data_IF_519698360135
#
_entry.id   IF_519698360135
#
_cell.length_a   1.000
_cell.length_b   1.000
_cell.length_c   1.000
_cell.angle_alpha   90.00
_cell.angle_beta   90.00
_cell.angle_gamma   90.00
#
_symmetry.space_group_name_H-M   'P 1'
#
loop_
_entity.id
_entity.type
_entity.pdbx_description
1 polymer ?
#
# COMPACT_ATOMS: atom_id res chain seq x y z
N UNK A 1 -45.15 -2.53 3.94
CA UNK A 1 -43.98 -1.60 3.27
C UNK A 1 -43.69 -0.55 3.75
N UNK A 2 -43.25 -0.02 4.98
CA UNK A 2 -42.59 0.82 5.42
C UNK A 2 -42.10 1.80 4.71
N UNK A 3 -42.87 2.73 4.38
CA UNK A 3 -42.50 3.82 3.84
C UNK A 3 -41.24 4.37 3.99
N UNK A 4 -40.25 4.79 2.67
CA UNK A 4 -38.69 5.40 2.95
C UNK A 4 -38.72 6.45 3.71
N UNK A 5 -38.33 7.35 4.76
CA UNK A 5 -38.52 8.50 5.09
C UNK A 5 -37.81 9.72 4.30
N UNK A 6 -38.59 10.51 3.62
CA UNK A 6 -38.33 11.62 2.82
C UNK A 6 -37.93 12.87 3.63
N UNK A 7 -37.03 12.60 4.38
CA UNK A 7 -35.97 14.08 5.24
C UNK A 7 -34.93 14.53 4.56
N UNK A 8 -34.70 14.40 3.53
CA UNK A 8 -32.94 14.40 2.75
C UNK A 8 -33.32 15.58 2.34
N UNK A 9 -32.13 16.31 2.24
CA UNK A 9 -31.85 18.05 1.30
C UNK A 9 -30.63 17.65 0.31
N UNK A 10 -30.79 18.26 -0.79
CA UNK A 10 -30.06 18.65 -1.56
C UNK A 10 -29.56 19.97 -1.64
N UNK A 11 -28.10 20.27 -1.18
CA UNK A 11 -28.54 21.99 -1.81
C UNK A 11 -27.06 22.11 -2.37
N UNK A 12 -26.83 23.59 -2.58
CA UNK A 12 -25.32 24.43 -3.07
C UNK A 12 -25.06 25.47 -2.37
N UNK A 13 -23.96 25.89 -2.51
CA UNK A 13 -23.12 26.85 -1.75
C UNK A 13 -22.75 27.23 -3.63
N UNK A 14 -23.33 28.83 -3.43
CA UNK A 14 -22.44 29.43 -4.81
C UNK A 14 -21.86 30.28 -4.60
N UNK A 15 -20.65 30.18 -4.93
CA UNK A 15 -19.42 31.61 -4.19
C UNK A 15 -19.21 32.28 -5.39
N UNK A 16 -18.89 33.81 -4.81
CA UNK A 16 -18.74 34.90 -5.25
C UNK A 16 -17.26 34.73 -6.90
N UNK A 17 -16.78 33.79 -6.83
CA UNK A 17 -16.13 32.86 -8.04
C UNK A 17 -16.49 32.64 -9.19
N UNK A 18 -17.55 31.89 -8.73
CA UNK A 18 -18.46 31.27 -9.57
C UNK A 18 -18.42 30.01 -9.12
N UNK A 19 -18.10 29.88 -8.24
CA UNK A 19 -17.59 28.16 -8.13
C UNK A 19 -18.44 27.73 -7.05
N UNK A 20 -19.19 26.18 -6.85
CA UNK A 20 -19.86 26.08 -6.41
C UNK A 20 -19.36 24.33 -5.14
N UNK A 21 -20.48 24.14 -4.11
CA UNK A 21 -20.24 23.18 -3.65
C UNK A 21 -21.86 22.86 -3.55
N UNK A 22 -21.39 21.02 -3.72
CA UNK A 22 -22.70 20.24 -3.67
C UNK A 22 -22.73 19.38 -2.35
N UNK A 23 -24.18 19.72 -1.87
CA UNK A 23 -24.28 18.56 -0.47
C UNK A 23 -25.07 18.01 -0.25
N UNK A 24 -25.36 17.02 0.38
CA UNK A 24 -26.40 16.22 0.78
C UNK A 24 -26.99 16.30 2.49
N UNK A 25 -27.83 16.69 3.31
CA UNK A 25 -27.93 16.45 4.66
C UNK A 25 -29.33 15.95 5.01
N UNK A 26 -29.67 15.34 5.81
CA UNK A 26 -30.68 14.83 6.82
C UNK A 26 -31.25 16.06 7.80
N UNK A 27 -29.97 16.90 8.28
CA UNK A 27 -30.46 17.86 9.67
C UNK A 27 -31.62 18.82 8.06
N UNK A 28 -32.14 19.81 8.99
CA UNK A 28 -32.03 21.00 8.41
C UNK A 28 -30.73 21.72 7.77
N UNK A 29 -31.49 22.79 7.00
CA UNK A 29 -29.95 22.84 5.89
C UNK A 29 -29.82 24.28 6.47
N UNK A 30 -29.88 24.67 7.35
CA UNK A 30 -29.24 26.29 8.58
C UNK A 30 -28.32 25.18 9.37
N UNK A 31 -29.17 24.15 10.43
CA UNK A 31 -28.31 23.39 11.34
C UNK A 31 -27.45 23.14 10.90
N UNK A 32 -27.14 22.10 9.91
CA UNK A 32 -26.13 21.58 9.26
C UNK A 32 -25.41 22.43 9.02
N UNK A 33 -25.70 23.44 8.23
CA UNK A 33 -24.44 24.74 7.54
C UNK A 33 -23.92 25.26 9.03
N UNK A 34 -24.23 25.63 9.91
CA UNK A 34 -24.01 26.05 10.99
C UNK A 34 -23.32 27.76 11.03
N UNK A 35 -23.83 28.29 9.96
CA UNK A 35 -23.24 29.40 9.55
C UNK A 35 -22.02 29.49 9.17
N UNK A 36 -21.38 28.63 8.24
CA UNK A 36 -20.69 27.85 7.77
C UNK A 36 -19.41 27.06 8.56
N UNK A 37 -19.75 27.05 10.17
CA UNK A 37 -19.00 26.37 11.24
C UNK A 37 -19.21 24.94 10.91
N UNK A 38 -19.81 24.50 10.52
CA UNK A 38 -20.29 22.94 9.71
C UNK A 38 -19.54 22.32 8.92
N UNK A 39 -18.42 23.22 8.12
CA UNK A 39 -17.89 22.67 7.29
C UNK A 39 -16.27 22.75 7.71
N UNK A 40 -15.70 23.68 8.98
CA UNK A 40 -14.28 23.91 9.69
C UNK A 40 -13.89 22.54 9.38
N UNK A 41 -14.07 21.33 9.01
CA UNK A 41 -13.13 19.87 8.56
C UNK A 41 -12.99 19.25 7.26
N UNK A 42 -13.88 20.62 6.50
CA UNK A 42 -13.57 20.46 5.03
C UNK A 42 -13.41 21.32 4.25
N UNK A 43 -12.18 21.06 3.13
CA UNK A 43 -11.39 22.08 2.35
C UNK A 43 -12.13 23.24 1.96
N UNK A 44 -13.98 23.31 1.73
CA UNK A 44 -14.67 24.23 1.10
C UNK A 44 -14.58 25.47 2.57
N UNK A 45 -14.33 25.01 3.72
CA UNK A 45 -14.27 25.95 4.70
C UNK A 45 -13.54 26.80 4.43
N UNK A 46 -11.91 26.85 3.60
CA UNK A 46 -11.11 27.50 3.07
C UNK A 46 -11.85 28.35 2.46
N UNK A 47 -12.61 28.31 1.71
CA UNK A 47 -13.73 29.20 0.94
C UNK A 47 -14.60 30.36 1.74
N UNK A 48 -15.27 29.46 2.34
CA UNK A 48 -15.87 29.91 3.19
C UNK A 48 -15.14 31.12 4.30
N UNK A 49 -14.27 30.77 4.69
CA UNK A 49 -13.68 31.59 5.48
C UNK A 49 -12.86 33.09 4.34
N UNK A 50 -12.52 33.02 3.06
CA UNK A 50 -12.21 34.17 2.40
C UNK A 50 -13.45 34.83 1.76
N UNK A 51 -14.04 34.00 1.27
CA UNK A 51 -15.43 35.46 0.67
C UNK A 51 -16.39 35.77 2.57
N UNK A 52 -16.42 35.07 2.96
CA UNK A 52 -17.30 35.48 4.21
C UNK A 52 -18.98 34.56 4.23
N UNK A 53 -19.18 34.18 5.08
CA UNK A 53 -20.76 33.57 4.83
C UNK A 53 -22.05 33.82 3.85
N UNK A 54 -21.73 35.52 4.60
CA UNK A 54 -22.82 36.18 4.26
C UNK A 54 -23.18 36.45 2.56
N UNK A 55 -21.57 36.68 1.87
CA UNK A 55 -21.53 36.65 0.64
C UNK A 55 -21.34 35.25 -0.01
N UNK A 56 -22.24 34.41 0.52
CA UNK A 56 -22.35 33.08 -0.35
C UNK A 56 -23.81 32.87 -0.81
N UNK A 57 -23.93 32.63 -2.03
CA UNK A 57 -25.61 31.78 -2.18
C UNK A 57 -25.66 30.90 -1.69
N UNK A 58 -27.07 30.87 -0.49
CA UNK A 58 -26.82 29.39 -0.19
C UNK A 58 -28.31 28.89 -0.82
N UNK A 59 -28.14 27.66 -1.59
CA UNK A 59 -29.54 27.03 -2.39
C UNK A 59 -29.95 25.92 -2.08
N UNK A 60 -31.26 25.83 -1.89
CA UNK A 60 -31.92 24.34 -1.50
C UNK A 60 -32.11 24.00 -3.33
N UNK A 61 -31.25 22.86 -3.69
CA UNK A 61 -32.08 22.13 -4.89
C UNK A 61 -32.81 21.16 -4.98
N UNK A 62 -33.21 20.71 -4.39
CA UNK A 62 -34.01 19.73 -3.74
C UNK A 62 -34.15 19.23 -2.45
N UNK A 63 -35.52 18.67 -2.12
CA UNK A 63 -35.79 18.68 -0.28
C UNK A 63 -37.24 17.88 -0.51
N UNK A 64 -37.62 17.18 0.64
CA UNK A 64 -38.17 15.95 0.75
C UNK A 64 -37.55 14.38 -0.56
N UNK A 65 -36.95 14.24 0.15
CA UNK A 65 -36.25 13.49 -0.85
C UNK A 65 -35.77 12.07 0.21
N UNK A 66 -35.77 10.69 -0.63
CA UNK A 66 -35.35 9.79 0.23
C UNK A 66 -33.60 9.78 0.21
N UNK A 67 -32.85 8.90 1.28
CA UNK A 67 -31.48 8.69 1.03
C UNK A 67 -30.88 8.88 -0.46
N UNK A 68 -31.59 7.26 -0.89
CA UNK A 68 -30.80 7.23 -2.63
C UNK A 68 -31.31 8.54 -3.05
N UNK A 69 -32.59 8.48 -3.74
CA UNK A 69 -33.01 10.12 -3.99
C UNK A 69 -31.77 11.05 -4.36
N UNK A 70 -31.39 11.81 -3.23
CA UNK A 70 -30.72 12.72 -2.39
C UNK A 70 -29.06 12.11 -3.06
N UNK A 71 -28.66 10.93 -2.96
CA UNK A 71 -27.54 10.42 -3.10
C UNK A 71 -26.98 10.68 -4.99
N UNK A 72 -28.59 10.35 -5.40
CA UNK A 72 -28.30 10.41 -7.06
C UNK A 72 -28.39 11.94 -7.31
N UNK A 73 -28.80 12.36 -7.04
CA UNK A 73 -29.06 13.89 -7.37
C UNK A 73 -27.86 14.50 -6.79
N UNK A 74 -27.29 14.63 -5.55
CA UNK A 74 -25.97 15.11 -5.41
C UNK A 74 -24.80 14.60 -6.24
N UNK A 75 -24.64 13.32 -6.72
CA UNK A 75 -23.90 13.01 -7.90
C UNK A 75 -24.10 13.53 -9.29
N UNK A 76 -25.41 13.87 -9.10
CA UNK A 76 -26.15 14.34 -10.53
C UNK A 76 -25.71 15.60 -11.05
N UNK A 77 -25.75 17.09 -9.69
CA UNK A 77 -25.38 18.12 -9.52
C UNK A 77 -24.19 18.35 -9.47
N UNK A 78 -23.40 17.74 -8.79
CA UNK A 78 -21.72 17.63 -8.92
C UNK A 78 -21.21 17.71 -10.34
N UNK A 79 -21.87 16.76 -10.95
CA UNK A 79 -21.63 16.67 -12.49
C UNK A 79 -21.94 17.89 -13.31
N UNK A 80 -23.10 17.90 -12.95
CA UNK A 80 -23.17 19.19 -13.54
C UNK A 80 -23.20 20.86 -13.72
N UNK A 81 -22.50 20.82 -12.67
CA UNK A 81 -22.24 22.14 -11.97
C UNK A 81 -20.60 21.86 -12.00
N UNK A 82 -20.20 20.75 -12.43
CA UNK A 82 -18.07 20.18 -12.72
C UNK A 82 -17.61 20.78 -11.31
N UNK A 83 -18.39 20.62 -9.99
CA UNK A 83 -18.01 21.16 -8.86
C UNK A 83 -17.08 20.55 -7.75
N UNK A 84 -16.21 19.99 -9.07
CA UNK A 84 -15.12 18.97 -8.44
C UNK A 84 -13.84 19.67 -8.89
N UNK A 85 -13.58 20.15 -9.99
CA UNK A 85 -12.67 20.56 -11.08
C UNK A 85 -12.98 22.24 -11.07
N UNK A 86 -14.02 22.92 -11.16
CA UNK A 86 -14.26 24.26 -11.33
C UNK A 86 -15.36 24.45 -9.72
N UNK A 87 -14.91 23.86 -8.68
CA UNK A 87 -15.68 23.91 -7.30
C UNK A 87 -14.98 23.92 -6.05
N UNK A 88 -15.83 23.31 -4.80
CA UNK A 88 -15.29 22.96 -3.63
C UNK A 88 -15.22 21.65 -3.21
N UNK A 89 -16.23 20.79 -3.90
CA UNK A 89 -15.99 19.15 -3.92
C UNK A 89 -15.08 18.68 -4.05
N UNK A 90 -14.19 17.69 -2.94
CA UNK A 90 -13.24 16.58 -3.39
C UNK A 90 -13.65 15.21 -3.93
N UNK A 91 -15.06 15.32 -4.46
CA UNK A 91 -15.06 13.65 -4.69
C UNK A 91 -16.64 13.76 -5.57
N UNK A 92 -16.49 12.58 -5.88
CA UNK A 92 -18.19 12.38 -7.26
C UNK A 92 -19.33 12.26 -5.96
N UNK A 93 -19.25 12.73 -4.63
CA UNK A 93 -20.33 12.80 -4.19
C UNK A 93 -20.65 11.21 -3.51
N UNK A 94 -21.39 10.37 -2.79
CA UNK A 94 -22.23 9.45 -2.86
C UNK A 94 -21.94 9.33 -1.39
N UNK A 95 -21.81 10.05 -0.35
CA UNK A 95 -21.41 9.09 0.92
C UNK A 95 -21.56 10.77 1.98
N UNK A 96 -22.39 10.45 2.86
CA UNK A 96 -22.34 11.19 4.54
C UNK A 96 -21.09 10.94 4.84
N UNK A 97 -20.05 12.01 5.17
CA UNK A 97 -18.76 11.46 6.40
C UNK A 97 -19.26 11.37 7.63
N UNK A 98 -18.92 10.03 7.63
CA UNK A 98 -19.20 9.09 8.98
C UNK A 98 -20.01 8.36 8.84
N UNK A 99 -19.94 7.18 8.98
CA UNK A 99 -20.84 5.76 9.33
C UNK A 99 -21.34 5.61 7.70
N UNK A 100 -20.62 4.64 7.48
CA UNK A 100 -21.28 3.48 6.31
C UNK A 100 -22.50 2.99 6.47
N UNK A 101 -23.54 4.00 6.19
CA UNK A 101 -25.26 3.91 5.94
C UNK A 101 -25.23 2.22 4.76
N UNK A 102 -24.62 1.21 5.41
CA UNK A 102 -25.03 0.07 3.63
C UNK A 102 -26.45 -0.19 4.51
N UNK A 103 -27.45 -0.25 3.19
CA UNK A 103 -29.02 -0.85 3.47
C UNK A 103 -28.47 -2.50 3.48
N UNK A 104 -28.86 -3.56 3.88
CA UNK A 104 -28.62 -4.66 4.04
C UNK A 104 -30.40 -5.26 3.59
N UNK A 105 -30.16 -6.09 2.96
CA UNK A 105 -31.44 -6.88 2.86
C UNK A 105 -31.22 -8.04 3.02
N UNK A 106 -31.69 -8.69 4.19
CA UNK A 106 -31.92 -10.13 4.89
C UNK A 106 -33.36 -10.44 5.54
N UNK A 107 -33.87 -11.49 4.92
CA UNK A 107 -35.05 -12.38 4.97
C UNK A 107 -36.42 -11.42 4.58
N UNK A 108 -36.46 -10.51 3.34
CA UNK A 108 -37.53 -9.49 2.90
C UNK A 108 -37.41 -8.73 3.99
N UNK A 109 -36.45 -8.15 4.59
CA UNK A 109 -36.41 -6.49 4.80
C UNK A 109 -34.82 -5.78 4.51
N UNK A 110 -35.16 -4.61 4.80
CA UNK A 110 -34.01 -3.71 5.10
C UNK A 110 -33.72 -3.46 6.17
N UNK A 111 -32.14 -3.64 6.27
CA UNK A 111 -31.76 -3.61 8.03
C UNK A 111 -30.67 -2.41 7.57
N UNK A 112 -30.45 -1.43 8.85
CA UNK A 112 -28.69 -1.25 8.94
C UNK A 112 -28.16 -2.15 9.01
N UNK A 113 -26.62 -1.83 9.11
CA UNK A 113 -25.26 -2.77 9.46
C UNK A 113 -25.06 -2.79 11.38
N UNK A 114 -26.09 -1.44 12.06
CA UNK A 114 -26.37 -2.00 13.20
C UNK A 114 -27.48 -2.80 13.52
N UNK A 115 -28.19 -2.99 13.11
CA UNK A 115 -29.72 -3.43 13.01
C UNK A 115 -29.73 -5.49 13.11
N UNK A 116 -28.66 -5.36 11.79
CA UNK A 116 -28.66 -6.45 11.47
C UNK A 116 -27.95 -7.20 12.60
N UNK A 117 -26.98 -6.72 13.43
CA UNK A 117 -26.16 -7.68 14.24
C UNK A 117 -27.32 -8.63 15.10
N UNK A 118 -28.69 -8.09 15.52
CA UNK A 118 -29.12 -8.64 16.41
C UNK A 118 -30.11 -10.17 15.78
N UNK A 119 -29.03 -10.63 14.19
CA UNK A 119 -29.08 -11.92 13.79
C UNK A 119 -27.66 -12.55 14.46
N UNK A 120 -26.60 -12.04 14.23
CA UNK A 120 -25.91 -12.47 14.57
C UNK A 120 -25.30 -13.42 15.54
N UNK A 121 -24.82 -14.42 15.09
CA UNK A 121 -24.32 -15.54 16.37
C UNK A 121 -22.96 -15.36 16.61
N UNK A 122 -22.54 -14.36 16.15
CA UNK A 122 -20.60 -14.40 16.78
C UNK A 122 -20.49 -13.04 17.54
N UNK A 123 -19.65 -13.45 18.89
CA UNK A 123 -19.49 -12.67 19.64
C UNK A 123 -18.72 -11.45 19.14
N UNK A 124 -19.46 -10.50 20.01
CA UNK A 124 -18.99 -9.33 19.36
C UNK A 124 -18.35 -8.68 18.03
N UNK A 125 -19.23 -8.63 16.83
CA UNK A 125 -19.49 -8.53 16.08
C UNK A 125 -20.00 -7.21 15.89
N UNK A 126 -19.23 -6.22 15.38
CA UNK A 126 -19.34 -4.92 15.09
C UNK A 126 -20.18 -4.60 13.41
N UNK A 127 -20.91 -3.20 13.59
CA UNK A 127 -21.63 -3.11 12.42
C UNK A 127 -20.39 -2.70 11.06
N UNK A 128 -18.96 -2.14 11.69
CA UNK A 128 -18.17 -2.14 11.05
C UNK A 128 -17.38 -3.65 10.32
N UNK A 129 -17.46 -4.25 11.16
CA UNK A 129 -16.81 -5.81 10.46
C UNK A 129 -17.98 -6.53 9.52
N UNK A 130 -19.61 -6.04 9.79
CA UNK A 130 -20.27 -6.45 8.98
C UNK A 130 -19.95 -5.54 7.97
N UNK A 131 -19.76 -4.02 7.59
CA UNK A 131 -19.52 -3.85 6.53
C UNK A 131 -18.46 -3.73 5.78
N UNK A 132 -17.14 -4.45 6.21
CA UNK A 132 -15.77 -4.69 5.80
C UNK A 132 -15.99 -5.66 5.43
N UNK A 133 -16.90 -7.25 6.03
CA UNK A 133 -16.99 -8.22 5.40
C UNK A 133 -18.17 -8.42 3.86
N UNK A 134 -19.03 -7.39 4.03
CA UNK A 134 -19.89 -7.32 2.96
C UNK A 134 -18.98 -6.45 1.30
N UNK A 135 -18.14 -5.44 1.96
CA UNK A 135 -17.07 -5.15 0.61
C UNK A 135 -16.13 -5.92 0.40
N UNK A 136 -15.91 -7.21 0.83
CA UNK A 136 -15.44 -8.26 0.37
C UNK A 136 -16.04 -9.07 -0.48
N UNK A 137 -17.34 -9.18 -0.34
CA UNK A 137 -17.95 -10.30 -1.17
C UNK A 137 -18.38 -11.29 -0.45
N UNK A 138 -18.53 -10.96 1.19
CA UNK A 138 -19.03 -12.29 1.75
C UNK A 138 -20.60 -12.06 1.53
N UNK A 139 -21.19 -13.25 1.92
CA UNK A 139 -22.42 -13.41 1.79
C UNK A 139 -23.01 -13.38 3.67
N UNK A 140 -24.39 -12.48 3.74
CA UNK A 140 -25.01 -12.08 5.06
C UNK A 140 -24.92 -12.89 5.61
N UNK A 141 -25.26 -14.38 5.48
CA UNK A 141 -24.98 -15.62 6.37
C UNK A 141 -23.83 -16.34 6.56
N UNK A 142 -22.65 -15.49 6.25
CA UNK A 142 -21.39 -16.06 6.25
C UNK A 142 -21.21 -15.18 7.47
N UNK A 143 -21.60 -14.22 7.42
CA UNK A 143 -21.45 -12.62 7.64
C UNK A 143 -21.61 -12.79 9.24
N UNK A 144 -23.13 -13.42 9.58
CA UNK A 144 -23.41 -13.18 10.77
C UNK A 144 -22.92 -14.34 11.44
N UNK A 145 -22.73 -15.41 10.91
CA UNK A 145 -22.28 -16.91 11.27
C UNK A 145 -21.10 -17.10 12.18
N UNK A 146 -19.83 -16.54 11.01
CA UNK A 146 -18.57 -17.31 10.78
C UNK A 146 -17.49 -16.51 11.82
N UNK A 147 -16.86 -16.90 12.93
CA UNK A 147 -16.19 -16.45 14.22
C UNK A 147 -15.36 -14.82 13.43
N UNK A 148 -15.23 -14.28 14.57
CA UNK A 148 -13.81 -13.32 14.00
C UNK A 148 -12.85 -14.63 14.13
N UNK A 149 -12.39 -13.89 13.11
CA UNK A 149 -10.18 -14.73 13.23
C UNK A 149 -9.28 -13.22 13.74
N UNK A 150 -9.93 -13.42 14.88
CA UNK A 150 -8.64 -12.45 15.78
C UNK A 150 -7.73 -13.67 16.02
N UNK A 151 -6.61 -13.65 15.50
CA UNK A 151 -5.07 -13.96 15.92
C UNK A 151 -5.04 -13.37 17.09
N UNK A 152 -5.76 -13.68 18.39
CA UNK A 152 -4.74 -13.32 19.76
C UNK A 152 -3.47 -13.58 19.77
N UNK A 153 -2.52 -13.31 19.34
CA UNK A 153 -1.18 -13.56 19.05
C UNK A 153 -0.56 -13.08 20.64
N UNK A 154 -0.11 -14.04 20.95
CA UNK A 154 0.89 -13.50 22.33
C UNK A 154 2.07 -13.98 21.76
N UNK A 155 3.07 -12.66 22.26
CA UNK A 155 4.51 -13.36 21.79
C UNK A 155 5.10 -13.57 23.56
N UNK A 156 5.71 -14.19 23.44
CA UNK A 156 6.65 -14.55 24.40
C UNK A 156 8.18 -13.50 25.07
N UNK A 157 8.08 -12.75 26.05
CA UNK A 157 9.03 -11.85 26.25
C UNK A 157 9.24 -12.45 27.97
N UNK A 158 10.48 -12.43 28.48
CA UNK A 158 10.91 -12.54 29.37
C UNK A 158 10.41 -13.77 30.38
N UNK A 159 9.78 -14.62 29.69
CA UNK A 159 9.34 -15.90 30.01
C UNK A 159 7.79 -15.74 30.43
N UNK A 160 7.11 -14.79 29.86
CA UNK A 160 5.96 -14.66 29.76
C UNK A 160 5.15 -14.45 28.61
N UNK A 161 3.93 -14.47 28.50
CA UNK A 161 3.29 -14.62 27.48
C UNK A 161 2.82 -13.00 27.19
N UNK A 162 2.61 -12.09 26.09
CA UNK A 162 1.67 -10.49 26.01
C UNK A 162 1.50 -10.46 24.78
N UNK A 163 0.18 -9.52 24.78
CA UNK A 163 -0.28 -9.42 23.36
C UNK A 163 0.63 -8.14 22.88
N UNK A 164 0.50 -7.81 21.93
CA UNK A 164 0.88 -6.66 21.26
C UNK A 164 0.99 -5.25 22.42
N UNK A 165 -0.64 -4.97 22.55
CA UNK A 165 -0.75 -3.93 23.42
C UNK A 165 -0.16 -4.47 24.53
N UNK A 166 -0.12 -5.31 25.45
CA UNK A 166 0.74 -5.16 26.74
C UNK A 166 2.31 -4.76 26.48
N UNK A 167 2.54 -5.47 24.87
CA UNK A 167 3.95 -5.31 24.83
C UNK A 167 4.51 -3.88 24.99
N UNK A 168 3.83 -2.73 24.11
CA UNK A 168 3.74 -1.70 23.97
C UNK A 168 3.81 -0.94 25.54
N UNK A 169 3.83 -1.22 26.38
CA UNK A 169 3.89 -0.22 27.63
C UNK A 169 5.48 -0.90 28.35
N UNK A 170 6.47 -1.46 27.56
CA UNK A 170 7.67 -1.86 27.55
C UNK A 170 8.60 -1.17 26.87
N UNK A 171 7.89 -0.74 25.92
CA UNK A 171 8.51 0.45 25.29
C UNK A 171 9.03 2.12 26.07
N UNK A 172 10.06 2.50 25.88
CA UNK A 172 10.76 3.77 25.89
C UNK A 172 9.83 4.95 24.85
N UNK A 173 9.88 4.27 23.50
CA UNK A 173 9.55 5.11 22.29
C UNK A 173 8.41 5.58 22.70
N UNK A 174 8.11 6.97 22.34
CA UNK A 174 7.30 7.93 22.49
C UNK A 174 6.44 7.33 20.89
N UNK A 175 5.06 7.02 20.95
CA UNK A 175 4.08 7.05 19.98
C UNK A 175 4.52 6.13 19.36
N UNK A 176 5.18 4.43 19.48
CA UNK A 176 5.22 3.41 18.81
C UNK A 176 3.56 3.01 19.67
N UNK A 177 2.70 2.35 18.60
CA UNK A 177 1.35 1.68 18.87
C UNK A 177 1.86 -0.48 18.82
N UNK A 178 0.48 -0.82 19.34
CA UNK A 178 0.72 -2.09 19.35
C UNK A 178 0.64 -2.73 18.17
N UNK A 179 -0.03 -1.60 16.89
CA UNK A 179 0.04 -2.24 15.76
C UNK A 179 1.30 -2.71 15.15
N UNK A 180 1.90 -1.29 15.62
CA UNK A 180 3.71 -1.07 15.28
C UNK A 180 4.59 -2.13 15.48
N UNK A 181 4.78 -2.95 16.95
CA UNK A 181 4.99 -4.03 17.51
C UNK A 181 4.57 -5.07 17.05
N UNK A 182 3.06 -5.54 16.80
CA UNK A 182 2.85 -6.52 15.76
C UNK A 182 3.31 -6.56 14.45
N UNK A 183 3.00 -5.63 13.82
CA UNK A 183 4.01 -5.88 12.20
C UNK A 183 5.27 -5.92 12.38
N UNK A 184 6.43 -5.26 13.36
CA UNK A 184 7.34 -5.48 13.20
C UNK A 184 8.06 -7.02 13.79
N UNK A 185 6.58 -7.73 14.61
CA UNK A 185 7.43 -9.26 14.94
C UNK A 185 6.73 -10.08 14.15
N UNK A 186 5.39 -10.08 13.57
CA UNK A 186 5.28 -11.01 12.80
C UNK A 186 5.04 -10.93 10.98
N UNK A 187 4.62 -9.57 10.97
CA UNK A 187 5.13 -9.85 9.77
C UNK A 187 6.94 -9.28 9.31
N UNK A 188 7.40 -8.43 9.84
CA UNK A 188 9.28 -8.43 9.46
C UNK A 188 9.71 -9.09 10.40
N UNK A 189 9.49 -9.88 11.15
CA UNK A 189 10.31 -10.88 11.28
C UNK A 189 11.40 -10.75 12.97
N UNK A 190 11.40 -9.17 13.31
CA UNK A 190 11.74 -8.84 14.54
C UNK A 190 11.84 -9.37 15.81
N UNK A 191 12.94 -9.78 16.58
CA UNK A 191 12.81 -10.27 18.32
C UNK A 191 11.88 -8.92 18.93
N UNK A 192 11.29 -9.32 20.28
CA UNK A 192 10.74 -8.59 20.55
C UNK A 192 11.44 -7.33 21.50
N UNK A 193 12.92 -7.33 21.61
CA UNK A 193 13.28 -6.57 22.25
C UNK A 193 13.67 -5.43 21.36
N UNK A 194 14.10 -5.32 20.05
CA UNK A 194 14.22 -4.44 18.88
C UNK A 194 12.68 -4.18 18.72
N UNK A 195 11.49 -4.64 18.72
CA UNK A 195 10.30 -4.38 18.11
C UNK A 195 10.03 -3.26 19.60
N UNK A 196 10.39 -3.25 20.31
CA UNK A 196 10.50 -2.42 21.94
C UNK A 196 11.40 -1.36 21.73
N UNK A 197 12.07 -1.47 21.42
CA UNK A 197 13.19 -0.32 21.66
C UNK A 197 14.11 0.51 20.22
N UNK A 198 13.23 -0.06 18.80
CA UNK A 198 13.61 0.68 17.82
C UNK A 198 12.63 2.56 17.81
N UNK A 199 13.00 3.12 17.36
CA UNK A 199 12.20 4.37 16.57
C UNK A 199 11.94 4.86 15.80
N UNK A 200 10.17 5.12 15.83
CA UNK A 200 9.30 5.13 14.45
C UNK A 200 9.80 6.00 13.58
N UNK A 201 9.39 5.65 12.82
CA UNK A 201 9.76 6.72 11.11
C UNK A 201 10.88 6.74 10.62
N UNK A 202 11.72 5.97 10.89
CA UNK A 202 13.37 5.19 10.62
C UNK A 202 13.13 4.59 9.41
N UNK A 203 13.17 4.81 8.05
CA UNK A 203 12.81 3.33 7.06
C UNK A 203 14.44 2.82 7.04
N UNK A 204 14.53 1.36 7.30
CA UNK A 204 15.72 0.62 7.21
C UNK A 204 15.41 -0.25 8.63
N UNK A 205 15.82 -1.46 7.65
CA UNK A 205 16.80 -2.73 8.80
C UNK A 205 18.20 -1.65 9.19
N UNK A 206 18.73 -1.86 9.98
CA UNK A 206 20.33 -1.83 10.29
C UNK A 206 20.77 -1.47 9.05
N UNK A 207 20.98 -0.47 8.14
CA UNK A 207 21.39 -0.28 7.14
C UNK A 207 22.60 -1.24 6.67
N UNK A 208 22.50 -2.52 6.06
CA UNK A 208 23.61 -2.46 5.12
C UNK A 208 24.14 -1.27 4.79
N UNK A 209 25.18 -0.52 4.76
CA UNK A 209 24.84 0.60 4.37
C UNK A 209 24.65 1.33 3.33
N UNK A 210 23.63 2.35 2.85
CA UNK A 210 23.34 3.34 1.40
C UNK A 210 24.46 3.92 1.02
N UNK A 211 25.36 4.33 2.30
CA UNK A 211 26.49 5.09 2.21
C UNK A 211 27.75 4.31 1.50
N UNK A 212 28.07 4.02 0.32
CA UNK A 212 29.28 3.79 -0.27
C UNK A 212 30.52 3.70 0.39
N UNK A 213 30.51 4.95 1.58
CA UNK A 213 31.90 5.30 2.05
C UNK A 213 31.67 4.85 3.73
N UNK A 214 30.36 3.97 4.13
CA UNK A 214 29.71 3.50 5.67
C UNK A 214 29.76 1.91 5.21
N UNK A 215 30.40 1.90 6.46
CA UNK A 215 30.89 -0.02 6.84
C UNK A 215 29.36 -0.26 6.93
N UNK A 216 28.97 -1.98 6.80
CA UNK A 216 27.74 -2.13 7.14
C UNK A 216 28.17 -3.26 8.11
N UNK A 217 27.03 -3.24 8.93
CA UNK A 217 27.12 -4.02 10.18
C UNK A 217 26.10 -4.91 10.17
N UNK A 218 25.93 -6.41 10.72
CA UNK A 218 24.78 -7.43 10.27
C UNK A 218 24.88 -8.17 11.61
N UNK A 219 23.67 -8.14 12.31
CA UNK A 219 23.56 -9.57 13.70
C UNK A 219 23.71 -10.85 13.03
N UNK A 220 24.31 -11.45 13.76
CA UNK A 220 24.11 -12.95 14.00
C UNK A 220 24.46 -13.65 15.21
N UNK A 221 23.67 -14.38 15.59
CA UNK A 221 24.15 -15.29 16.39
C UNK A 221 24.67 -14.49 18.04
N UNK A 222 23.51 -13.65 18.02
CA UNK A 222 23.30 -12.61 19.26
C UNK A 222 24.96 -11.52 19.01
N UNK A 223 25.48 -11.46 18.31
CA UNK A 223 26.52 -10.81 17.92
C UNK A 223 26.85 -9.70 16.64
N UNK A 224 27.33 -8.38 16.93
CA UNK A 224 27.61 -7.82 15.22
C UNK A 224 28.98 -7.92 14.99
N UNK A 225 28.53 -8.37 13.13
CA UNK A 225 29.71 -8.67 12.05
C UNK A 225 29.61 -7.82 11.46
N UNK A 226 30.64 -7.21 11.24
CA UNK A 226 31.23 -6.66 9.45
C UNK A 226 30.60 -7.42 8.36
N UNK A 227 30.73 -7.40 6.73
CA UNK A 227 30.86 -8.23 5.91
C UNK A 227 31.96 -8.96 5.88
N UNK A 228 33.34 -8.37 6.33
CA UNK A 228 34.05 -9.24 6.20
C UNK A 228 34.30 -10.19 7.20
N UNK A 229 33.74 -10.05 8.37
CA UNK A 229 33.81 -10.59 9.66
C UNK A 229 32.83 -12.07 9.08
N UNK A 230 31.80 -11.42 8.42
CA UNK A 230 30.72 -12.96 8.09
C UNK A 230 31.21 -13.56 7.01
N UNK A 231 31.85 -13.27 6.07
CA UNK A 231 32.80 -13.77 4.99
C UNK A 231 33.72 -14.62 5.43
N UNK A 232 34.52 -14.91 6.90
CA UNK A 232 35.63 -15.13 7.21
C UNK A 232 34.72 -16.60 7.98
N UNK A 233 33.07 -16.38 8.55
CA UNK A 233 32.20 -17.31 9.14
C UNK A 233 31.64 -18.20 7.85
N UNK A 234 32.24 -18.06 6.58
CA UNK A 234 31.55 -18.55 5.62
C UNK A 234 32.04 -19.61 5.37
N UNK A 235 31.60 -20.77 5.39
CA UNK A 235 31.72 -21.95 4.68
C UNK A 235 32.05 -22.26 3.10
N UNK A 236 31.45 -21.10 2.47
CA UNK A 236 31.54 -21.72 0.50
C UNK A 236 32.65 -20.77 0.38
N UNK A 237 33.28 -21.51 -0.40
CA UNK A 237 34.77 -21.47 -1.32
C UNK A 237 33.81 -20.39 -2.85
N UNK A 238 35.00 -19.40 -2.64
CA UNK A 238 34.63 -18.42 -3.92
C UNK A 238 33.63 -16.96 -3.86
N UNK A 239 33.14 -17.21 -2.32
CA UNK A 239 32.09 -16.07 -2.07
C UNK A 239 32.87 -14.86 -1.50
N UNK A 240 32.31 -13.86 -2.27
CA UNK A 240 33.22 -12.61 -1.97
C UNK A 240 32.25 -11.87 -0.48
N UNK A 241 32.60 -10.70 0.14
CA UNK A 241 32.37 -9.42 0.57
C UNK A 241 30.61 -8.99 -0.49
N UNK A 242 31.19 -8.53 -1.39
CA UNK A 242 30.13 -8.18 -2.31
C UNK A 242 28.54 -9.16 -2.37
N UNK A 243 28.96 -10.50 -3.01
CA UNK A 243 28.27 -11.57 -2.38
C UNK A 243 27.33 -11.50 -1.28
N UNK A 244 27.85 -11.94 0.29
CA UNK A 244 27.08 -11.38 0.99
C UNK A 244 26.00 -10.54 1.12
N UNK A 245 27.05 -8.94 1.04
CA UNK A 245 26.16 -8.07 0.68
C UNK A 245 24.86 -8.28 -0.01
N UNK A 246 25.23 -8.30 -1.43
CA UNK A 246 24.12 -8.59 -2.49
C UNK A 246 22.82 -9.53 -1.83
N UNK A 247 23.37 -10.71 -1.48
CA UNK A 247 22.63 -11.51 -1.04
C UNK A 247 21.43 -11.20 0.30
N UNK A 248 22.11 -10.72 1.10
CA UNK A 248 21.65 -9.93 2.51
C UNK A 248 20.31 -8.46 1.82
N UNK A 249 21.25 -8.02 0.85
CA UNK A 249 20.38 -6.42 0.95
C UNK A 249 19.86 -6.70 -0.33
N UNK A 250 19.91 -6.91 -0.96
CA UNK A 250 19.40 -7.28 -2.45
C UNK A 250 18.30 -8.30 -2.82
N UNK A 251 18.92 -9.58 -2.47
CA UNK A 251 17.84 -10.71 -2.58
C UNK A 251 16.94 -11.21 -1.10
N UNK A 252 17.28 -10.11 0.01
CA UNK A 252 16.36 -10.54 1.00
C UNK A 252 17.00 -11.55 1.66
N UNK A 253 18.13 -12.01 1.56
CA UNK A 253 18.48 -13.92 2.31
C UNK A 253 19.14 -13.50 4.37
N UNK A 254 18.58 -14.13 4.90
CA UNK A 254 19.32 -13.99 6.13
C UNK A 254 20.64 -14.29 5.87
N UNK A 255 21.44 -13.81 7.58
CA UNK A 255 23.07 -13.79 7.57
C UNK A 255 23.55 -15.06 7.26
N UNK A 256 22.62 -16.43 8.01
CA UNK A 256 23.19 -17.74 8.21
C UNK A 256 22.88 -18.11 6.83
N UNK A 257 21.67 -18.20 5.77
CA UNK A 257 21.87 -18.38 4.52
C UNK A 257 22.68 -17.53 3.63
N UNK A 258 23.24 -16.59 4.02
CA UNK A 258 24.35 -15.67 3.10
C UNK A 258 25.47 -16.10 3.36
N UNK A 259 25.77 -16.79 3.88
CA UNK A 259 26.78 -17.45 4.26
C UNK A 259 27.56 -19.07 3.86
N UNK A 260 26.27 -19.86 4.24
CA UNK A 260 26.25 -21.20 4.05
C UNK A 260 26.12 -22.07 2.64
N UNK A 261 24.80 -20.91 2.02
CA UNK A 261 24.36 -22.20 0.80
C UNK A 261 25.31 -21.20 -0.63
N UNK A 262 25.92 -22.27 -1.32
CA UNK A 262 26.45 -22.07 -2.48
C UNK A 262 26.20 -21.09 -3.60
N UNK A 263 27.57 -20.60 -3.88
CA UNK A 263 26.84 -20.05 -5.42
C UNK A 263 26.45 -20.59 -6.12
N UNK A 264 24.80 -19.90 -7.26
CA UNK A 264 24.36 -20.55 -8.19
C UNK A 264 25.09 -20.31 -9.08
N UNK A 265 25.80 -21.42 -9.95
CA UNK A 265 26.73 -21.64 -10.81
C UNK A 265 25.96 -21.36 -12.55
N UNK A 266 25.95 -20.10 -12.69
CA UNK A 266 25.31 -19.97 -14.05
C UNK A 266 26.24 -20.39 -15.15
N UNK A 267 26.14 -21.72 -15.32
CA UNK A 267 26.86 -22.59 -16.41
C UNK A 267 26.44 -22.68 -17.71
N UNK A 268 25.19 -21.61 -18.15
CA UNK A 268 23.94 -21.74 -19.17
C UNK A 268 24.98 -22.32 -20.55
N UNK A 269 24.76 -23.21 -20.97
CA UNK A 269 25.74 -23.82 -22.10
C UNK A 269 24.61 -23.04 -23.72
N UNK A 270 24.87 -23.16 -24.33
CA UNK A 270 23.55 -22.42 -25.73
C UNK A 270 24.24 -23.74 -26.58
N UNK A 271 22.97 -24.65 -27.20
CA UNK A 271 23.09 -25.23 -28.29
C UNK A 271 23.90 -24.25 -29.39
N UNK A 272 25.01 -25.01 -30.46
CA UNK A 272 25.35 -24.03 -32.04
C UNK A 272 25.76 -25.41 -32.49
N UNK A 273 25.03 -25.70 -33.55
CA UNK A 273 25.95 -26.82 -34.39
C UNK A 273 26.08 -28.15 -34.10
N UNK A 274 25.23 -28.79 -33.21
CA UNK A 274 25.06 -30.27 -32.46
C UNK A 274 26.16 -30.23 -31.42
N UNK A 275 26.70 -28.88 -30.90
CA UNK A 275 27.94 -28.93 -29.31
C UNK A 275 27.55 -27.95 -28.88
N UNK A 276 27.94 -27.89 -27.29
CA UNK A 276 27.11 -26.91 -26.03
C UNK A 276 28.35 -26.03 -26.02
N UNK A 277 28.38 -24.54 -25.91
CA UNK A 277 29.39 -23.58 -25.77
C UNK A 277 28.99 -22.71 -24.85
N UNK A 278 29.78 -22.13 -24.24
CA UNK A 278 29.50 -21.05 -23.13
C UNK A 278 29.18 -19.86 -24.17
N UNK A 279 28.66 -19.10 -23.53
CA UNK A 279 28.85 -17.41 -24.42
C UNK A 279 30.22 -16.93 -24.19
N UNK A 280 31.09 -17.40 -23.78
CA UNK A 280 32.51 -17.04 -23.84
C UNK A 280 33.19 -17.54 -25.47
N UNK A 281 32.79 -19.11 -25.35
CA UNK A 281 33.14 -19.87 -26.09
C UNK A 281 32.40 -19.18 -27.69
N UNK A 282 31.41 -18.77 -27.14
CA UNK A 282 30.40 -18.32 -28.92
C UNK A 282 30.99 -17.01 -29.06
N UNK A 283 31.40 -16.07 -28.31
CA UNK A 283 31.98 -14.74 -28.25
C UNK A 283 33.56 -15.21 -29.22
N UNK A 284 33.99 -16.29 -28.69
CA UNK A 284 35.32 -16.66 -30.02
C UNK A 284 35.09 -17.04 -30.98
N UNK A 285 33.53 -17.06 -31.52
CA UNK A 285 33.55 -17.48 -32.58
C UNK A 285 33.21 -16.58 -33.94
N UNK A 286 32.58 -15.60 -33.02
CA UNK A 286 32.57 -14.14 -33.96
C UNK A 286 33.35 -13.34 -34.67
N UNK A 287 33.25 -13.02 -35.59
CA UNK A 287 34.13 -12.68 -36.76
C UNK A 287 34.69 -10.97 -36.19
N UNK A 288 33.50 -10.71 -35.12
CA UNK A 288 33.56 -8.78 -34.99
C UNK A 288 34.14 -8.91 -33.69
N UNK A 289 35.30 -8.35 -33.51
CA UNK A 289 35.86 -8.22 -32.24
C UNK A 289 35.44 -7.65 -30.98
N UNK A 290 34.46 -6.93 -31.20
CA UNK A 290 33.20 -5.94 -29.99
C UNK A 290 32.64 -6.68 -29.97
N UNK A 291 32.01 -8.14 -30.47
CA UNK A 291 31.12 -9.07 -29.85
C UNK A 291 31.32 -9.68 -28.62
N UNK A 292 30.92 -9.33 -27.56
CA UNK A 292 31.72 -9.91 -26.26
C UNK A 292 30.60 -10.93 -25.85
N UNK A 293 30.91 -12.12 -24.59
CA UNK A 293 30.04 -12.70 -24.50
C UNK A 293 29.12 -12.14 -23.58
N UNK A 294 28.74 -11.18 -23.03
CA UNK A 294 27.73 -10.63 -22.54
C UNK A 294 26.82 -10.05 -23.78
N UNK A 295 27.77 -9.25 -24.51
CA UNK A 295 26.60 -9.29 -25.64
C UNK A 295 26.00 -10.03 -26.37
N UNK A 296 26.70 -11.62 -26.43
CA UNK A 296 25.81 -12.85 -26.78
C UNK A 296 24.87 -13.37 -25.93
N UNK A 297 24.97 -13.12 -24.59
CA UNK A 297 23.76 -13.62 -23.21
C UNK A 297 22.94 -12.80 -23.46
N UNK A 298 22.86 -11.29 -23.95
CA UNK A 298 21.92 -10.42 -23.78
C UNK A 298 21.26 -10.35 -25.20
N UNK A 299 21.77 -11.09 -26.25
CA UNK A 299 20.87 -11.27 -27.49
C UNK A 299 19.80 -12.20 -27.23
N UNK A 300 20.65 -13.06 -26.86
CA UNK A 300 19.96 -14.27 -26.65
C UNK A 300 18.48 -14.70 -25.74
N UNK A 301 18.95 -14.14 -24.40
CA UNK A 301 18.07 -14.80 -23.32
C UNK A 301 17.56 -12.94 -23.46
N UNK A 302 17.93 -11.90 -23.32
CA UNK A 302 17.14 -10.60 -23.76
C UNK A 302 16.44 -10.25 -25.12
N UNK A 303 16.90 -10.77 -25.73
CA UNK A 303 16.58 -10.16 -27.45
C UNK A 303 15.77 -11.24 -28.25
N UNK A 304 15.50 -12.45 -27.68
CA UNK A 304 15.39 -13.74 -28.45
C UNK A 304 15.79 -14.10 -29.70
N UNK A 305 17.44 -13.40 -29.85
CA UNK A 305 17.99 -14.16 -30.91
C UNK A 305 18.23 -15.40 -31.14
N UNK A 306 18.55 -16.09 -32.29
CA UNK A 306 19.35 -17.57 -32.72
C UNK A 306 20.89 -17.10 -31.89
N UNK A 307 21.32 -18.05 -31.87
CA UNK A 307 22.94 -18.55 -31.20
C UNK A 307 23.74 -17.95 -32.53
N UNK A 308 23.18 -17.98 -33.78
CA UNK A 308 24.06 -17.75 -35.10
C UNK A 308 23.91 -16.10 -35.35
N UNK A 309 22.32 -15.58 -34.48
CA UNK A 309 22.35 -14.45 -35.31
C UNK A 309 23.32 -13.55 -33.88
N UNK A 310 23.37 -14.01 -32.95
CA UNK A 310 24.04 -13.44 -32.23
C UNK A 310 25.00 -13.47 -32.09
N UNK A 311 25.94 -14.51 -32.74
CA UNK A 311 27.91 -14.13 -33.17
C UNK A 311 27.72 -13.35 -34.53
N UNK A 312 26.97 -13.57 -35.50
CA UNK A 312 26.96 -12.93 -36.61
C UNK A 312 27.06 -11.68 -36.85
N UNK A 313 26.15 -10.90 -36.03
CA UNK A 313 25.56 -9.44 -36.35
C UNK A 313 26.35 -8.79 -35.99
N UNK A 314 26.49 -7.65 -36.18
CA UNK A 314 27.81 -6.57 -36.20
C UNK A 314 26.99 -5.58 -34.80
N UNK A 315 27.50 -5.28 -34.10
CA UNK A 315 27.10 -3.91 -33.06
C UNK A 315 26.86 -2.55 -33.94
N UNK A 316 25.60 -1.84 -33.78
CA UNK A 316 24.92 -0.83 -34.90
C UNK A 316 25.71 0.36 -34.00
N UNK A 317 26.61 0.88 -34.52
CA UNK A 317 27.05 2.66 -33.83
C UNK A 317 26.47 3.29 -34.20
N UNK A 318 26.09 4.05 -33.27
CA UNK A 318 24.60 5.07 -33.16
C UNK A 318 25.60 5.90 -33.61
N UNK A 319 25.59 6.99 -34.08
CA UNK A 319 27.25 8.39 -34.53
C UNK A 319 25.71 9.35 -33.52
N UNK A 320 26.02 9.74 -32.38
CA UNK A 320 25.68 11.03 -31.98
C UNK A 320 26.00 12.04 -32.64
N UNK A 321 25.51 12.53 -33.69
CA UNK A 321 25.74 13.95 -34.05
C UNK A 321 25.55 15.10 -33.12
N UNK A 322 26.63 15.54 -32.30
CA UNK A 322 26.71 16.54 -31.48
C UNK A 322 26.04 17.64 -32.38
N UNK A 323 25.60 18.68 -32.38
CA UNK A 323 23.92 19.64 -32.97
C UNK A 323 25.48 20.51 -31.87
N UNK A 324 26.26 20.96 -32.17
CA UNK A 324 26.99 22.47 -31.38
C UNK A 324 26.33 23.88 -32.26
N UNK A 325 25.35 24.10 -31.00
CA UNK A 325 24.93 25.33 -31.20
C UNK A 325 25.18 26.09 -30.40
#
# INVERSE_FOLDING_TARGET
>A
MAESKRNYYVYMHYFPDKKSYIGLTRQKPEDRWSNGSGYKKQPVYSAIKKFGWENIEHIILQENLTFNEAQELEKYYINKYDSINNGYNIGKGGGLGGDSWVEIDYKGNTYSAEEILQFSTVENLTAHDVTTRLGHGWDIEDILSKPKTRKNIKFEYNGKLYSAKELVKFSKIKGLTSSDIFNRVECMGWDIDRALTQPKGKKLQPPGCRNKKAECLYEYKGKIYRTFELLQLSTVEGLTVGDITSRINQSGWSVEDAITKPKKQYNKKYEYNGKQYSSKELAKLSPYPEITHHTITDRINGGGWTVEDAIFTPIRKIERKILNN
#
